data_IF_915039474455
#
_entry.id   IF_915039474455
#
_cell.length_a   1.000
_cell.length_b   1.000
_cell.length_c   1.000
_cell.angle_alpha   90.00
_cell.angle_beta   90.00
_cell.angle_gamma   90.00
#
_symmetry.space_group_name_H-M   'P 1'
#
loop_
_entity.id
_entity.type
_entity.pdbx_description
1 polymer ?
#
# COMPACT_ATOMS: atom_id res chain seq x y z
N UNK A 1 17.17 1.50 14.47
CA UNK A 1 15.97 2.10 13.69
C UNK A 1 16.53 2.37 11.96
N UNK A 2 16.79 1.40 11.25
CA UNK A 2 18.05 1.79 10.02
C UNK A 2 17.27 2.07 9.07
N UNK A 3 17.48 3.51 8.34
CA UNK A 3 16.71 4.51 8.00
C UNK A 3 16.25 3.95 6.51
N UNK A 4 15.33 2.69 6.30
CA UNK A 4 15.54 2.27 4.55
C UNK A 4 14.64 3.71 3.93
N UNK A 5 15.58 3.62 2.54
CA UNK A 5 14.82 4.58 1.48
C UNK A 5 14.46 5.41 0.99
N UNK A 6 15.00 6.67 2.03
CA UNK A 6 15.02 7.95 1.87
C UNK A 6 15.98 8.51 0.67
N UNK A 7 17.54 8.08 0.66
CA UNK A 7 18.12 8.73 0.04
C UNK A 7 19.32 7.26 -0.46
N UNK A 8 19.91 7.49 -1.89
CA UNK A 8 21.03 6.70 -2.26
C UNK A 8 22.06 6.44 -1.42
N UNK A 9 21.95 5.00 -1.56
CA UNK A 9 23.17 5.17 -0.53
C UNK A 9 24.40 5.80 -0.52
N UNK A 10 25.21 5.59 -2.39
CA UNK A 10 26.07 5.70 -2.79
C UNK A 10 26.22 6.98 -3.20
N UNK A 11 25.58 7.83 -3.24
CA UNK A 11 25.72 9.22 -3.23
C UNK A 11 25.64 10.05 -1.92
N UNK A 12 24.69 9.56 -0.90
CA UNK A 12 25.15 10.03 0.25
C UNK A 12 26.52 10.44 0.98
N UNK A 13 27.19 8.47 0.54
CA UNK A 13 28.11 8.41 0.95
C UNK A 13 29.72 9.71 -0.12
N UNK A 14 28.62 10.02 -1.27
CA UNK A 14 29.29 11.39 -1.61
C UNK A 14 28.80 12.51 -1.56
N UNK A 15 28.76 12.22 -0.24
CA UNK A 15 27.82 14.01 0.37
C UNK A 15 26.68 14.61 -0.55
N UNK A 16 26.20 13.47 -1.06
CA UNK A 16 24.85 14.25 -2.30
C UNK A 16 23.87 13.60 -1.88
N UNK A 17 22.47 14.31 -1.35
CA UNK A 17 21.45 14.02 -1.09
C UNK A 17 20.48 14.02 -2.25
N UNK A 18 20.38 12.58 -3.13
CA UNK A 18 19.27 12.07 -4.05
C UNK A 18 18.15 10.98 -3.36
N UNK A 19 17.21 11.48 -4.01
CA UNK A 19 16.45 10.42 -3.37
C UNK A 19 16.48 9.02 -3.93
N UNK A 20 16.15 8.25 -3.21
CA UNK A 20 16.14 6.78 -3.58
C UNK A 20 15.09 6.33 -4.71
N UNK A 21 14.94 5.32 -5.07
CA UNK A 21 13.89 4.87 -6.39
C UNK A 21 14.16 3.42 -6.15
N UNK A 22 15.28 2.92 -5.98
CA UNK A 22 15.43 1.11 -5.85
C UNK A 22 15.97 0.81 -4.95
N UNK A 23 15.94 -0.68 -4.86
CA UNK A 23 16.60 -0.83 -3.37
C UNK A 23 17.28 -2.54 -4.07
N UNK A 24 18.63 -2.67 -3.84
CA UNK A 24 18.48 -3.91 -3.81
C UNK A 24 19.22 -5.05 -2.75
N UNK A 25 18.41 -6.01 -2.77
CA UNK A 25 18.56 -6.83 -1.54
C UNK A 25 19.89 -7.59 -1.24
N UNK A 26 20.39 -7.51 -1.91
CA UNK A 26 22.13 -8.35 -2.32
C UNK A 26 22.86 -7.50 -1.33
N UNK A 27 22.97 -6.20 -2.05
CA UNK A 27 23.82 -5.35 -1.43
C UNK A 27 23.59 -4.29 -0.23
N UNK A 28 21.97 -4.36 0.02
CA UNK A 28 21.16 -3.78 1.68
C UNK A 28 21.13 -2.24 1.01
N UNK A 29 21.38 -1.98 -0.16
CA UNK A 29 21.45 -0.40 -0.54
C UNK A 29 20.19 -0.02 -1.27
N UNK A 30 19.86 1.30 -0.69
CA UNK A 30 19.29 2.10 -1.47
C UNK A 30 19.50 2.87 -2.66
N UNK A 31 19.27 2.78 -4.05
CA UNK A 31 19.96 3.49 -5.22
C UNK A 31 18.92 4.63 -6.02
N UNK A 32 19.26 5.51 -6.54
CA UNK A 32 18.93 6.48 -7.08
C UNK A 32 19.05 6.11 -8.55
N UNK A 33 17.84 6.80 -9.56
CA UNK A 33 17.69 5.88 -11.22
C UNK A 33 19.17 5.76 -11.69
N UNK A 34 20.26 6.75 -11.39
CA UNK A 34 21.78 6.70 -12.33
C UNK A 34 22.50 5.83 -11.28
N UNK A 35 22.23 5.47 -10.43
CA UNK A 35 23.38 4.41 -9.18
C UNK A 35 23.04 3.51 -9.83
N UNK A 36 21.15 2.74 -9.98
CA UNK A 36 20.74 1.46 -10.74
C UNK A 36 20.84 1.32 -11.87
N UNK A 37 21.20 2.18 -12.62
CA UNK A 37 21.60 2.10 -13.63
C UNK A 37 22.64 2.08 -13.83
N UNK A 38 23.61 2.03 -13.54
CA UNK A 38 25.19 2.01 -13.39
C UNK A 38 25.10 0.29 -12.56
N UNK A 39 24.62 0.11 -11.35
CA UNK A 39 24.26 -1.26 -10.90
C UNK A 39 23.92 -2.48 -11.59
N UNK A 40 23.21 -3.05 -12.78
CA UNK A 40 22.74 -3.55 -13.51
C UNK A 40 23.91 -3.41 -14.96
N UNK A 41 24.91 -3.11 -14.51
CA UNK A 41 25.93 -2.66 -15.91
C UNK A 41 27.27 -3.08 -15.74
N UNK A 42 27.50 -2.98 -14.12
CA UNK A 42 28.85 -3.23 -13.60
C UNK A 42 28.52 -4.70 -13.57
N UNK A 43 29.76 -5.55 -13.63
CA UNK A 43 30.23 -7.32 -13.69
C UNK A 43 30.19 -7.56 -12.42
N UNK A 44 30.47 -7.09 -11.44
CA UNK A 44 30.04 -7.43 -9.94
C UNK A 44 28.33 -7.68 -9.60
N UNK A 45 27.80 -6.55 -10.08
CA UNK A 45 26.48 -6.46 -9.61
C UNK A 45 24.97 -6.53 -10.41
N UNK A 46 25.55 -6.69 -11.57
CA UNK A 46 24.42 -7.26 -13.07
C UNK A 46 23.79 -8.36 -12.57
N UNK A 47 24.21 -9.03 -11.85
CA UNK A 47 23.14 -10.31 -11.90
C UNK A 47 21.96 -9.98 -10.33
N UNK A 48 22.41 -8.56 -9.46
CA UNK A 48 21.67 -8.47 -8.59
C UNK A 48 20.13 -7.70 -9.33
N UNK A 49 19.41 -8.30 -8.29
CA UNK A 49 17.75 -7.57 -8.70
C UNK A 49 17.73 -6.30 -7.85
N UNK A 50 17.08 -5.39 -8.69
CA UNK A 50 16.65 -4.14 -8.13
C UNK A 50 15.32 -4.12 -8.37
N UNK A 51 14.80 -3.42 -7.12
CA UNK A 51 13.53 -3.87 -6.39
C UNK A 51 12.85 -2.33 -6.46
N UNK A 52 11.94 -1.97 -7.40
CA UNK A 52 11.13 -0.20 -7.10
C UNK A 52 10.68 0.08 -5.50
N UNK A 53 11.23 1.00 -4.83
CA UNK A 53 10.84 1.30 -4.03
C UNK A 53 9.07 1.73 -3.19
N UNK A 54 8.98 2.43 -4.73
CA UNK A 54 7.42 2.56 -5.31
C UNK A 54 6.80 1.07 -4.54
N UNK A 55 6.89 0.57 -4.76
CA UNK A 55 6.37 -1.23 -4.99
C UNK A 55 6.90 -1.59 -3.85
N UNK A 56 8.06 -1.69 -3.63
CA UNK A 56 8.17 -2.23 -1.73
C UNK A 56 7.56 -1.45 -0.71
N UNK A 57 7.78 0.15 -0.94
CA UNK A 57 6.88 0.87 -0.02
C UNK A 57 5.03 0.62 0.38
N UNK A 58 4.66 0.24 -0.63
CA UNK A 58 2.80 -0.37 -1.03
C UNK A 58 3.23 -1.86 -0.38
N UNK A 59 3.93 -2.99 0.37
CA UNK A 59 4.36 -3.86 1.09
C UNK A 59 4.36 -3.49 2.29
N UNK A 60 3.86 -3.87 3.49
CA UNK A 60 4.02 -4.21 4.74
C UNK A 60 5.19 -4.31 5.37
N UNK A 61 6.04 -3.35 5.89
CA UNK A 61 7.38 -3.43 6.16
C UNK A 61 7.86 -5.21 6.72
N UNK A 62 7.04 -6.32 7.39
CA UNK A 62 7.23 -7.22 7.60
C UNK A 62 8.32 -7.94 5.86
N UNK A 63 7.50 -7.54 4.86
CA UNK A 63 8.00 -8.36 3.68
C UNK A 63 9.54 -8.01 3.24
N UNK A 64 9.81 -7.21 3.69
CA UNK A 64 11.12 -5.95 3.00
C UNK A 64 12.28 -6.84 4.40
N UNK A 65 12.14 -7.53 5.77
CA UNK A 65 12.91 -8.31 6.49
C UNK A 65 13.74 -9.92 6.02
N UNK A 66 12.68 -10.26 5.45
CA UNK A 66 12.30 -11.61 4.96
C UNK A 66 13.91 -11.86 4.47
N UNK A 67 14.88 -12.72 5.30
CA UNK A 67 15.93 -13.17 4.55
C UNK A 67 15.26 -14.58 3.80
N UNK A 68 15.64 -14.40 2.77
CA UNK A 68 15.90 -15.72 2.21
C UNK A 68 16.53 -17.18 2.17
N UNK A 69 17.63 -16.86 3.61
CA UNK A 69 18.60 -17.65 3.75
C UNK A 69 18.63 -18.29 4.83
N UNK A 70 18.76 -19.60 4.92
CA UNK A 70 18.77 -20.15 6.37
C UNK A 70 19.85 -19.42 7.37
N UNK A 71 18.93 -19.31 8.21
CA UNK A 71 20.13 -18.86 9.54
C UNK A 71 21.30 -19.65 9.80
N UNK A 72 21.22 -21.16 9.86
CA UNK A 72 22.31 -21.78 10.25
C UNK A 72 23.02 -22.48 9.10
N UNK A 73 22.69 -21.84 8.21
CA UNK A 73 23.52 -23.07 6.66
C UNK A 73 23.56 -22.33 5.45
N UNK A 74 23.64 -21.04 5.92
CA UNK A 74 23.34 -19.83 4.41
C UNK A 74 22.87 -20.58 3.00
N UNK A 75 21.98 -21.33 3.37
CA UNK A 75 21.48 -21.74 1.98
C UNK A 75 20.13 -21.46 2.01
N UNK A 76 19.51 -21.24 0.42
CA UNK A 76 18.63 -20.75 0.17
C UNK A 76 17.56 -21.59 0.82
N UNK A 77 15.93 -20.84 1.31
CA UNK A 77 15.16 -21.68 2.10
C UNK A 77 13.95 -22.36 0.63
N UNK A 78 14.21 -23.33 0.39
CA UNK A 78 13.53 -23.79 -0.71
C UNK A 78 12.74 -24.59 -0.20
N UNK A 79 12.26 -25.33 1.08
CA UNK A 79 11.66 -26.55 1.73
C UNK A 79 10.12 -25.51 2.50
N UNK A 80 9.31 -26.19 2.78
CA UNK A 80 8.78 -26.23 3.82
C UNK A 80 8.48 -27.38 5.02
N UNK A 81 8.49 -26.83 6.14
CA UNK A 81 7.73 -28.17 7.02
C UNK A 81 6.75 -27.63 7.47
N UNK A 82 5.90 -28.06 7.62
CA UNK A 82 3.84 -28.04 8.16
C UNK A 82 4.24 -28.34 9.29
N UNK A 83 4.56 -29.27 9.74
CA UNK A 83 4.36 -30.28 11.38
C UNK A 83 5.16 -29.19 12.06
N UNK A 84 6.24 -27.68 11.65
CA UNK A 84 6.44 -27.22 12.43
C UNK A 84 6.22 -25.35 11.82
N UNK A 85 5.37 -25.78 10.78
CA UNK A 85 4.87 -24.23 10.20
C UNK A 85 6.08 -23.29 9.61
N UNK A 86 7.00 -23.75 9.21
CA UNK A 86 7.99 -22.80 8.53
C UNK A 86 9.22 -23.39 7.09
N UNK A 87 9.57 -22.35 6.81
CA UNK A 87 10.38 -22.56 5.93
C UNK A 87 11.83 -22.98 6.09
N UNK A 88 12.44 -24.02 5.42
CA UNK A 88 13.87 -24.49 5.55
C UNK A 88 14.36 -24.56 4.96
N UNK A 89 16.13 -24.70 4.67
CA UNK A 89 16.45 -25.15 4.03
C UNK A 89 16.83 -26.56 3.78
N UNK A 90 17.26 -27.58 2.32
CA UNK A 90 17.18 -28.84 2.16
C UNK A 90 18.09 -29.48 3.28
N UNK A 91 19.53 -28.48 3.67
CA UNK A 91 19.91 -29.40 4.75
C UNK A 91 19.60 -29.23 6.17
N UNK A 92 18.53 -28.30 7.27
CA UNK A 92 17.49 -28.42 8.09
C UNK A 92 16.55 -29.69 7.96
N UNK A 93 16.24 -29.78 6.46
CA UNK A 93 15.73 -30.57 6.13
C UNK A 93 15.49 -32.42 6.75
N UNK A 94 16.86 -32.24 6.45
CA UNK A 94 18.06 -33.79 6.32
C UNK A 94 18.82 -34.07 7.71
N UNK A 95 18.41 -32.83 8.71
CA UNK A 95 19.03 -32.89 9.93
C UNK A 95 17.76 -33.11 11.06
N UNK A 96 17.44 -31.68 11.01
CA UNK A 96 16.54 -30.87 12.08
C UNK A 96 15.31 -31.77 11.73
N UNK A 97 14.77 -31.50 10.06
CA UNK A 97 13.08 -32.02 10.17
C UNK A 97 13.57 -33.44 9.64
N UNK A 98 14.37 -34.50 9.60
CA UNK A 98 14.43 -35.72 8.74
C UNK A 98 13.16 -36.76 9.66
N UNK A 99 12.74 -36.56 10.87
CA UNK A 99 11.42 -37.14 11.39
C UNK A 99 9.99 -36.52 11.16
N UNK A 100 10.02 -35.07 10.58
CA UNK A 100 9.07 -34.71 10.17
C UNK A 100 8.40 -35.62 9.18
N UNK A 101 6.93 -36.00 8.39
CA UNK A 101 6.07 -36.55 8.01
C UNK A 101 5.60 -35.26 7.08
N UNK A 102 4.84 -33.85 6.97
CA UNK A 102 4.70 -33.35 6.38
C UNK A 102 5.78 -32.07 5.79
N UNK A 103 6.18 -32.59 5.18
CA UNK A 103 7.28 -31.60 4.64
C UNK A 103 7.60 -31.82 3.38
N UNK A 104 7.78 -30.32 2.27
CA UNK A 104 8.14 -30.74 1.17
C UNK A 104 8.58 -29.21 0.12
N UNK A 105 8.37 -29.36 -0.88
CA UNK A 105 9.61 -28.31 -1.66
C UNK A 105 8.47 -26.68 -1.77
N UNK A 106 8.84 -25.78 -1.00
CA UNK A 106 8.34 -24.56 -0.77
C UNK A 106 7.59 -24.05 -1.90
N UNK A 107 7.39 -24.39 -3.32
CA UNK A 107 6.96 -23.45 -4.52
C UNK A 107 5.18 -24.70 -4.32
N UNK A 108 5.88 -26.15 -4.30
CA UNK A 108 4.40 -27.07 -4.12
C UNK A 108 3.33 -26.29 -3.10
N UNK A 109 4.56 -26.64 -1.92
CA UNK A 109 3.47 -25.92 -1.11
C UNK A 109 2.39 -24.85 -1.15
N UNK A 110 3.17 -23.51 -1.38
CA UNK A 110 2.88 -22.32 -1.61
C UNK A 110 1.47 -22.74 -2.93
N UNK A 111 2.11 -23.43 -4.23
CA UNK A 111 1.07 -23.45 -4.95
C UNK A 111 0.08 -24.28 -4.43
N UNK A 112 -0.58 -24.74 -3.98
CA UNK A 112 -1.37 -25.71 -3.08
C UNK A 112 -2.35 -24.67 -2.56
N UNK A 113 -1.48 -23.99 -1.75
CA UNK A 113 -2.00 -22.77 -0.59
C UNK A 113 -2.88 -21.67 -0.96
N UNK A 114 -2.07 -21.27 -2.51
CA UNK A 114 -2.95 -20.56 -3.46
C UNK A 114 -3.95 -21.03 -3.98
N UNK A 115 -3.93 -22.22 -4.63
CA UNK A 115 -5.07 -22.79 -5.14
C UNK A 115 -6.25 -23.58 -4.48
N UNK A 116 -6.44 -23.43 -2.64
CA UNK A 116 -6.99 -23.62 -1.82
C UNK A 116 -8.06 -22.85 -1.81
N UNK A 117 -9.50 -23.98 -1.75
CA UNK A 117 -10.79 -23.19 -1.84
C UNK A 117 -11.04 -22.11 -0.23
N UNK A 118 -10.35 -22.42 0.73
CA UNK A 118 -10.14 -21.38 1.70
C UNK A 118 -9.14 -20.35 1.42
N UNK A 119 -8.09 -20.18 0.77
CA UNK A 119 -7.56 -18.89 0.01
C UNK A 119 -8.30 -18.34 -0.45
N UNK A 120 -8.90 -18.82 -1.41
CA UNK A 120 -9.86 -18.03 -2.91
C UNK A 120 -10.61 -17.74 -1.88
N UNK A 121 -11.80 -17.99 -0.50
CA UNK A 121 -12.83 -17.75 -0.16
C UNK A 121 -12.31 -15.99 0.73
N UNK A 122 -10.58 -16.21 1.13
CA UNK A 122 -10.25 -15.21 1.93
C UNK A 122 -9.92 -13.88 0.78
N UNK A 123 -9.67 -14.03 -0.59
CA UNK A 123 -9.59 -12.94 -1.38
C UNK A 123 -10.53 -12.51 -1.69
N UNK A 124 -11.49 -13.81 -2.15
CA UNK A 124 -13.20 -12.85 -2.42
C UNK A 124 -14.31 -12.33 -1.59
N UNK A 125 -13.87 -12.40 0.37
CA UNK A 125 -14.39 -11.75 1.16
C UNK A 125 -13.18 -10.46 1.05
N UNK A 126 -12.01 -10.71 1.06
CA UNK A 126 -11.60 -9.42 1.07
C UNK A 126 -11.88 -8.20 0.05
N UNK A 127 -11.99 -8.55 -1.50
CA UNK A 127 -12.38 -7.74 -2.30
C UNK A 127 -13.90 -7.35 -2.49
N UNK A 128 -15.04 -8.07 -1.69
CA UNK A 128 -16.04 -8.16 -1.20
C UNK A 128 -16.08 -7.03 -0.27
N UNK A 129 -14.81 -6.79 0.94
CA UNK A 129 -14.73 -5.84 2.02
C UNK A 129 -14.55 -4.56 1.12
N UNK A 130 -13.70 -4.41 0.20
CA UNK A 130 -13.25 -3.21 -0.47
C UNK A 130 -13.99 -2.80 -1.77
N UNK A 131 -15.06 -3.26 -2.05
CA UNK A 131 -16.01 -2.88 -2.69
C UNK A 131 -17.27 -2.66 -1.91
N UNK A 132 -17.54 -2.85 -0.98
CA UNK A 132 -18.69 -2.46 0.46
C UNK A 132 -18.32 -0.67 0.70
N UNK A 133 -16.46 -0.68 0.91
CA UNK A 133 -15.95 -0.02 1.64
C UNK A 133 -15.85 1.69 0.45
N UNK A 134 -15.47 1.01 -0.64
CA UNK A 134 -15.35 2.03 -1.91
C UNK A 134 -17.26 2.75 -2.30
N UNK A 135 -18.48 1.53 -1.82
CA UNK A 135 -19.28 2.07 -2.36
C UNK A 135 -20.09 3.10 -1.05
N UNK A 136 -19.75 2.71 0.24
CA UNK A 136 -20.07 3.32 1.29
C UNK A 136 -19.34 4.82 0.99
N UNK A 137 -18.30 4.96 0.67
CA UNK A 137 -17.32 6.42 0.49
C UNK A 137 -17.84 6.80 -0.74
N UNK A 138 -18.43 6.53 -1.91
CA UNK A 138 -19.06 7.38 -2.43
C UNK A 138 -20.37 7.66 -1.99
N UNK A 139 -21.20 7.07 -1.52
CA UNK A 139 -22.52 7.41 -1.28
C UNK A 139 -22.09 8.79 -0.09
N UNK A 140 -21.19 8.51 1.20
CA UNK A 140 -21.32 9.72 2.11
C UNK A 140 -20.88 10.76 0.85
N UNK A 141 -20.36 10.89 0.52
CA UNK A 141 -20.10 12.35 -0.62
C UNK A 141 -20.86 12.48 -1.42
N UNK A 142 -22.22 11.69 -1.99
CA UNK A 142 -23.00 12.21 -2.84
C UNK A 142 -24.17 13.04 -1.82
N UNK A 143 -24.65 12.08 -0.28
CA UNK A 143 -24.70 12.94 0.58
C UNK A 143 -24.68 14.53 0.58
N UNK A 144 -23.37 14.40 1.36
CA UNK A 144 -22.50 15.55 1.50
C UNK A 144 -22.95 16.93 0.24
N UNK A 145 -22.65 16.22 -0.82
CA UNK A 145 -22.84 16.65 -2.02
C UNK A 145 -24.52 17.79 -1.74
N UNK A 146 -25.27 16.66 -2.11
CA UNK A 146 -26.66 16.56 -2.05
C UNK A 146 -27.16 17.37 -0.41
N UNK A 147 -26.67 17.62 0.86
CA UNK A 147 -26.94 18.47 1.78
C UNK A 147 -26.15 19.59 1.49
N UNK A 148 -25.32 20.08 1.07
CA UNK A 148 -24.34 21.34 0.21
C UNK A 148 -25.44 22.14 -0.37
N UNK A 149 -25.81 21.24 -1.14
CA UNK A 149 -27.15 21.82 -2.47
C UNK A 149 -28.28 22.52 -1.64
N UNK A 150 -29.37 21.69 -0.59
CA UNK A 150 -30.46 21.75 -0.24
C UNK A 150 -29.87 23.38 0.61
N UNK A 151 -28.69 23.38 1.63
CA UNK A 151 -28.52 24.66 2.30
C UNK A 151 -27.82 25.59 1.70
N UNK A 152 -27.96 25.84 0.39
CA UNK A 152 -27.57 26.70 -0.35
C UNK A 152 -29.03 27.19 -0.88
N UNK A 153 -29.72 26.20 -1.28
CA UNK A 153 -31.15 26.68 -1.88
C UNK A 153 -32.04 27.10 -0.37
N UNK A 154 -31.68 26.76 0.85
CA UNK A 154 -32.26 27.22 1.60
C UNK A 154 -32.16 29.10 1.98
N UNK A 155 -30.66 29.01 1.60
CA UNK A 155 -29.53 30.36 1.83
C UNK A 155 -30.89 31.19 1.10
N UNK A 156 -30.80 30.95 0.04
CA UNK A 156 -31.15 31.74 -1.50
C UNK A 156 -32.99 31.77 -1.38
N UNK A 157 -33.69 30.79 -0.68
CA UNK A 157 -34.96 31.37 -0.14
C UNK A 157 -35.21 32.71 0.90
N UNK A 158 -34.69 32.24 1.62
CA UNK A 158 -34.32 33.21 3.17
C UNK A 158 -34.18 34.68 2.37
N UNK A 159 -32.93 34.61 1.42
CA UNK A 159 -32.12 35.86 1.07
C UNK A 159 -33.42 36.33 0.22
N UNK A 160 -34.48 35.39 -0.86
CA UNK A 160 -35.68 36.11 -1.77
C UNK A 160 -36.70 36.64 -0.56
N UNK A 161 -36.96 35.80 0.51
CA UNK A 161 -38.11 36.14 1.70
C UNK A 161 -37.88 37.16 2.18
N UNK A 162 -36.44 37.41 2.37
CA UNK A 162 -36.25 38.94 2.80
C UNK A 162 -36.40 40.42 2.24
N UNK A 163 -35.98 40.11 1.00
CA UNK A 163 -35.98 41.43 -0.11
C UNK A 163 -37.93 41.39 -0.56
N UNK A 164 -38.69 40.62 -0.55
CA UNK A 164 -39.45 40.54 -0.23
C UNK A 164 -40.19 41.23 0.74
N UNK A 165 -39.95 41.14 1.58
CA UNK A 165 -40.49 42.27 2.94
C UNK A 165 -40.38 43.21 2.42
N UNK A 166 -39.00 43.54 2.53
CA UNK A 166 -38.25 45.12 2.31
C UNK A 166 -38.94 45.37 1.73
N UNK A 167 -39.22 45.09 0.29
CA UNK A 167 -40.45 45.68 -1.13
C UNK A 167 -41.61 45.93 -0.34
N UNK A 168 -42.18 45.20 0.18
CA UNK A 168 -43.65 45.46 0.70
C UNK A 168 -43.68 46.78 1.81
N UNK A 169 -42.67 46.56 2.30
CA UNK A 169 -42.50 47.84 3.29
C UNK A 169 -42.05 48.90 2.83
N UNK A 170 -40.96 49.19 1.99
CA UNK A 170 -41.54 50.86 0.96
C UNK A 170 -42.57 51.15 0.53
N UNK A 171 -43.21 49.98 -0.57
CA UNK A 171 -44.22 50.02 -1.24
C UNK A 171 -45.14 51.01 0.22
N UNK A 172 -45.40 50.26 1.43
CA UNK A 172 -46.86 50.61 2.16
C UNK A 172 -46.22 51.95 2.67
N UNK A 173 -44.80 52.64 2.62
CA UNK A 173 -44.27 53.61 3.01
C UNK A 173 -44.21 54.54 2.39
N UNK A 174 -44.52 54.16 0.74
CA UNK A 174 -45.15 55.56 -0.19
C UNK A 174 -46.05 55.54 -0.23
N UNK A 175 -46.82 54.83 -0.28
CA UNK A 175 -48.33 54.62 -0.49
C UNK A 175 -48.88 55.57 0.93
N UNK A 176 -48.22 55.91 2.10
CA UNK A 176 -48.77 56.76 3.24
C UNK A 176 -48.17 58.37 3.13
N UNK A 177 -47.69 58.25 2.22
CA UNK A 177 -47.08 60.07 1.62
C UNK A 177 -48.05 60.13 0.48
N UNK A 178 -48.60 59.55 -0.08
CA UNK A 178 -49.78 60.25 -0.92
C UNK A 178 -51.48 60.53 -0.03
N UNK A 179 -51.34 60.21 1.00
CA UNK A 179 -52.97 60.93 2.03
C UNK A 179 -52.15 61.52 2.63
#
# INVERSE_FOLDING_TARGET
MSKLGEFCTPCFARHKTKPAVHWCPSCEESLCSKCGSHHKVQTSTKSHQLNSLSDILMLPSVAMTISLTCKQHDMKLDAFCSDHSEPCCWKCLSENHSKCQQKGPLDKVVKNAKSSESFNTLVENVQGIIEITDNLRKKKKENYKQIESRKNEMEIQIKGFRKDVIKYMELFEKNLWKM
#
